data_IF_638673055599
#
_entry.id   IF_638673055599
#
_cell.length_a   1.000
_cell.length_b   1.000
_cell.length_c   1.000
_cell.angle_alpha   90.00
_cell.angle_beta   90.00
_cell.angle_gamma   90.00
#
_symmetry.space_group_name_H-M   'P 1'
#
loop_
_entity.id
_entity.type
_entity.pdbx_description
1 polymer ?
#
# COMPACT_ATOMS: atom_id res chain seq x y z
N UNK A 1 -37.71 -37.93 42.83
CA UNK A 1 -38.42 -37.75 42.21
C UNK A 1 -38.45 -35.99 41.93
N UNK A 2 -38.22 -35.94 40.69
CA UNK A 2 -38.41 -34.40 40.21
C UNK A 2 -38.42 -34.60 38.84
N UNK A 3 -39.38 -33.50 38.00
CA UNK A 3 -40.38 -34.02 37.10
C UNK A 3 -39.17 -33.40 35.56
N UNK A 4 -39.16 -34.04 34.31
CA UNK A 4 -38.30 -33.17 33.65
C UNK A 4 -39.81 -32.60 32.71
N UNK A 5 -39.73 -31.51 32.33
CA UNK A 5 -40.26 -31.27 30.99
C UNK A 5 -39.88 -31.56 29.84
N UNK A 6 -40.97 -31.96 29.29
CA UNK A 6 -40.72 -32.45 27.45
C UNK A 6 -40.56 -31.40 26.74
N UNK A 7 -39.37 -31.35 25.89
CA UNK A 7 -38.98 -30.29 24.98
C UNK A 7 -40.09 -30.71 23.56
N UNK A 8 -40.90 -30.03 22.92
CA UNK A 8 -41.85 -29.67 22.23
C UNK A 8 -41.10 -29.43 20.88
N UNK A 9 -41.53 -30.23 19.80
CA UNK A 9 -40.55 -30.29 18.18
C UNK A 9 -41.55 -29.47 17.53
N UNK A 10 -41.07 -28.38 17.47
CA UNK A 10 -41.12 -27.46 16.28
C UNK A 10 -41.09 -28.34 14.59
N UNK A 11 -42.57 -28.33 13.36
CA UNK A 11 -42.34 -28.97 12.50
C UNK A 11 -41.13 -28.08 11.44
N UNK A 12 -40.46 -28.69 10.78
CA UNK A 12 -39.62 -28.90 9.87
C UNK A 12 -40.44 -27.97 8.75
N UNK A 13 -40.27 -26.68 7.97
CA UNK A 13 -40.44 -25.87 7.40
C UNK A 13 -39.71 -26.28 5.74
N UNK A 14 -40.16 -26.99 5.28
CA UNK A 14 -39.68 -27.34 3.24
C UNK A 14 -39.93 -26.14 2.76
N UNK A 15 -38.87 -25.61 2.20
CA UNK A 15 -38.83 -24.67 0.77
C UNK A 15 -39.79 -24.93 -0.01
N UNK A 16 -39.80 -23.63 -0.35
CA UNK A 16 -41.22 -23.75 -2.12
C UNK A 16 -40.32 -23.92 -3.55
N UNK A 17 -40.73 -24.63 -4.16
CA UNK A 17 -40.60 -25.22 -5.36
C UNK A 17 -40.39 -23.64 -6.49
N UNK A 18 -39.33 -23.13 -7.19
CA UNK A 18 -39.66 -22.12 -8.13
C UNK A 18 -40.41 -23.17 -10.09
N UNK A 19 -41.88 -22.67 -9.64
CA UNK A 19 -42.12 -22.46 -10.72
C UNK A 19 -41.83 -21.79 -11.95
N UNK A 20 -41.55 -21.74 -13.12
CA UNK A 20 -41.52 -21.12 -14.13
C UNK A 20 -40.35 -21.33 -15.28
N UNK A 21 -40.81 -22.36 -16.10
CA UNK A 21 -39.61 -22.27 -17.25
C UNK A 21 -39.96 -21.24 -18.18
N UNK A 22 -39.21 -20.75 -18.53
CA UNK A 22 -39.03 -19.83 -19.70
C UNK A 22 -39.00 -20.29 -21.10
N UNK A 23 -39.61 -19.90 -22.10
CA UNK A 23 -39.10 -20.86 -23.54
C UNK A 23 -38.22 -20.37 -23.97
N UNK A 24 -37.96 -21.39 -24.76
CA UNK A 24 -36.32 -21.57 -25.40
C UNK A 24 -36.54 -20.81 -26.86
N UNK A 25 -36.81 -20.04 -27.42
CA UNK A 25 -36.62 -19.07 -29.46
C UNK A 25 -35.71 -18.71 -28.97
N UNK A 26 -34.62 -18.74 -29.78
CA UNK A 26 -33.93 -17.65 -30.00
C UNK A 26 -34.11 -16.26 -31.48
N UNK A 27 -34.28 -15.37 -30.98
CA UNK A 27 -34.78 -14.21 -31.94
C UNK A 27 -33.65 -14.06 -32.95
N UNK A 28 -34.21 -13.96 -34.35
CA UNK A 28 -33.31 -13.89 -35.37
C UNK A 28 -32.84 -12.56 -35.38
N UNK A 29 -31.49 -12.20 -36.11
CA UNK A 29 -31.08 -11.14 -36.65
C UNK A 29 -30.78 -9.84 -36.28
N UNK A 30 -29.93 -10.00 -35.38
CA UNK A 30 -28.59 -8.62 -34.96
C UNK A 30 -27.85 -8.73 -35.97
N UNK A 31 -27.47 -7.32 -36.24
CA UNK A 31 -26.46 -7.19 -37.62
C UNK A 31 -25.04 -7.09 -36.33
N UNK A 32 -24.03 -7.83 -36.49
CA UNK A 32 -23.12 -8.25 -36.00
C UNK A 32 -21.78 -6.99 -36.37
N UNK A 33 -21.39 -5.86 -34.94
CA UNK A 33 -20.70 -4.83 -34.85
C UNK A 33 -19.34 -5.12 -35.31
N UNK A 34 -18.71 -4.47 -36.65
CA UNK A 34 -17.60 -4.50 -36.86
C UNK A 34 -16.76 -4.26 -35.66
N UNK A 35 -15.55 -5.43 -35.90
CA UNK A 35 -14.64 -4.98 -35.10
C UNK A 35 -13.89 -3.54 -34.47
N UNK A 36 -13.48 -3.30 -34.00
CA UNK A 36 -13.17 -1.94 -33.57
C UNK A 36 -11.88 -2.29 -34.02
N UNK A 37 -10.76 -1.37 -35.35
CA UNK A 37 -10.10 -1.54 -35.33
C UNK A 37 -8.91 -0.71 -34.22
N UNK A 38 -7.85 -1.70 -34.02
CA UNK A 38 -7.12 -1.03 -33.36
C UNK A 38 -6.75 0.29 -33.01
N UNK A 39 -7.08 1.26 -32.69
CA UNK A 39 -6.19 2.79 -32.40
C UNK A 39 -4.91 2.42 -31.75
N UNK A 40 -3.81 2.84 -32.76
CA UNK A 40 -2.38 3.41 -32.52
C UNK A 40 -2.56 3.95 -31.30
N UNK A 41 -1.47 3.63 -30.44
CA UNK A 41 -0.87 3.79 -28.87
C UNK A 41 -0.95 5.24 -29.18
N UNK A 42 -1.96 6.52 -28.75
CA UNK A 42 -0.80 7.75 -28.91
C UNK A 42 -0.12 7.85 -28.07
N UNK A 43 1.03 8.30 -28.95
CA UNK A 43 2.16 9.07 -28.30
C UNK A 43 1.69 9.54 -26.76
N UNK A 44 2.65 9.15 -25.92
CA UNK A 44 2.70 9.87 -24.78
C UNK A 44 2.90 11.28 -24.47
N UNK A 45 2.06 11.99 -24.07
CA UNK A 45 2.37 13.59 -24.27
C UNK A 45 4.19 13.72 -23.20
N UNK A 46 4.88 14.75 -23.94
CA UNK A 46 6.35 14.36 -23.34
C UNK A 46 5.97 14.99 -21.29
N UNK A 47 6.68 14.15 -20.58
CA UNK A 47 6.78 14.38 -19.59
C UNK A 47 7.20 15.49 -19.10
N UNK A 48 6.87 16.37 -18.45
CA UNK A 48 6.87 17.69 -17.96
C UNK A 48 8.48 17.45 -17.00
N UNK A 49 9.45 18.04 -17.56
CA UNK A 49 10.75 17.77 -16.74
C UNK A 49 10.62 18.05 -15.27
N UNK A 50 11.13 16.97 -14.77
CA UNK A 50 11.10 16.46 -13.04
C UNK A 50 11.63 17.61 -12.03
N UNK A 51 10.89 18.35 -11.09
CA UNK A 51 11.11 19.80 -10.84
C UNK A 51 12.60 19.13 -10.00
N UNK A 52 13.70 20.28 -10.18
CA UNK A 52 15.09 20.23 -9.77
C UNK A 52 15.10 20.30 -8.42
N UNK A 53 15.65 19.38 -8.09
CA UNK A 53 16.22 18.98 -6.74
C UNK A 53 17.23 19.58 -6.29
N UNK A 54 16.96 20.21 -5.09
CA UNK A 54 17.96 21.31 -4.82
C UNK A 54 18.87 21.03 -3.29
N UNK A 55 20.13 21.12 -3.43
CA UNK A 55 20.86 20.49 -2.28
C UNK A 55 20.85 21.39 -1.32
N UNK A 56 19.86 20.80 0.25
CA UNK A 56 19.59 21.13 1.17
C UNK A 56 21.10 21.18 2.39
N UNK A 57 21.45 22.02 2.88
CA UNK A 57 22.17 22.48 4.14
C UNK A 57 21.66 23.27 4.67
N UNK A 58 20.88 23.22 6.16
CA UNK A 58 20.58 23.72 7.07
C UNK A 58 21.54 23.30 8.07
N UNK A 59 20.63 23.75 9.48
CA UNK A 59 20.79 23.00 10.52
C UNK A 59 20.66 21.95 11.14
N UNK A 60 18.92 21.52 10.73
CA UNK A 60 18.33 20.51 11.01
C UNK A 60 19.33 19.21 10.62
N UNK A 61 19.66 19.13 8.71
CA UNK A 61 20.79 18.64 7.93
C UNK A 61 22.01 18.20 8.83
N UNK A 62 22.68 19.30 8.85
CA UNK A 62 24.12 19.00 9.71
C UNK A 62 24.08 18.60 10.80
N UNK A 63 22.88 18.16 11.89
CA UNK A 63 22.93 18.06 12.91
C UNK A 63 22.67 16.24 12.91
N UNK A 64 21.40 16.12 11.84
CA UNK A 64 21.85 14.48 10.96
C UNK A 64 22.90 14.09 11.10
N UNK A 65 23.79 14.99 10.20
CA UNK A 65 25.16 14.46 9.17
C UNK A 65 26.17 14.71 10.14
N UNK A 66 25.96 14.87 11.68
CA UNK A 66 26.95 14.82 12.84
C UNK A 66 26.83 13.38 13.35
N UNK A 67 25.52 13.46 13.67
CA UNK A 67 24.95 11.84 14.03
C UNK A 67 25.01 11.10 13.74
N UNK A 68 24.86 10.91 12.27
CA UNK A 68 24.53 9.53 11.93
C UNK A 68 25.24 9.55 10.46
N UNK A 69 26.01 10.43 10.22
CA UNK A 69 27.15 10.27 9.23
C UNK A 69 27.07 9.62 7.60
N UNK A 70 27.76 8.69 7.72
CA UNK A 70 27.53 7.52 6.57
C UNK A 70 25.69 7.12 6.23
N UNK A 71 25.39 7.05 6.96
CA UNK A 71 23.62 6.47 7.32
C UNK A 71 23.06 7.86 6.45
N UNK A 72 23.20 9.35 6.36
CA UNK A 72 23.13 10.15 5.92
C UNK A 72 22.96 10.22 3.92
N UNK A 73 22.32 9.42 3.64
CA UNK A 73 23.02 9.38 1.68
C UNK A 73 22.54 10.75 0.79
N UNK A 74 21.83 11.28 1.46
CA UNK A 74 21.80 12.86 0.80
C UNK A 74 20.44 13.70 1.33
N UNK A 75 20.62 14.98 1.19
CA UNK A 75 20.00 16.15 1.86
C UNK A 75 19.37 17.26 0.57
N UNK A 76 18.04 17.15 0.45
CA UNK A 76 17.36 18.04 -1.12
C UNK A 76 16.27 18.34 -0.34
N UNK A 77 15.89 19.29 -1.40
CA UNK A 77 14.53 19.98 -1.45
C UNK A 77 14.04 20.03 -2.61
N UNK A 78 12.58 19.37 -2.09
CA UNK A 78 11.67 19.17 -3.58
C UNK A 78 10.45 20.64 -3.28
N UNK A 79 10.15 21.61 -4.21
CA UNK A 79 9.11 22.34 -3.80
C UNK A 79 8.97 22.72 -2.49
N UNK A 80 10.06 23.44 -1.84
CA UNK A 80 10.38 24.35 -0.47
C UNK A 80 9.67 23.41 0.42
N UNK A 81 9.67 21.78 0.21
CA UNK A 81 10.00 20.76 1.51
C UNK A 81 11.39 19.97 1.46
N UNK A 82 11.87 20.27 2.65
CA UNK A 82 13.04 19.07 2.95
C UNK A 82 12.58 17.55 2.84
N UNK A 83 13.69 16.87 2.51
CA UNK A 83 13.75 15.57 2.60
C UNK A 83 15.50 14.71 2.92
N UNK A 84 15.52 14.08 3.18
CA UNK A 84 16.51 13.54 4.00
C UNK A 84 16.14 11.76 3.13
N UNK A 85 17.64 11.37 2.29
CA UNK A 85 17.45 10.26 2.15
C UNK A 85 18.43 9.16 2.57
N UNK A 86 18.11 8.49 3.71
CA UNK A 86 18.62 7.83 4.47
C UNK A 86 19.16 6.22 4.28
N UNK A 87 20.03 5.56 4.60
CA UNK A 87 19.72 3.88 4.76
C UNK A 87 19.05 3.15 5.41
N UNK A 88 18.61 2.50 4.74
CA UNK A 88 17.21 1.56 5.68
C UNK A 88 18.21 1.06 7.02
N UNK A 89 18.90 0.39 6.77
CA UNK A 89 19.63 -0.57 8.31
C UNK A 89 19.63 0.89 9.63
N UNK A 90 19.91 2.12 9.44
CA UNK A 90 19.86 3.18 10.02
C UNK A 90 18.15 4.00 10.51
N UNK A 91 17.39 3.18 10.05
CA UNK A 91 15.93 3.47 10.07
C UNK A 91 15.08 3.89 11.57
N UNK A 92 15.46 2.90 12.35
CA UNK A 92 14.96 3.49 13.29
C UNK A 92 15.77 4.20 14.43
N UNK A 93 17.23 3.94 13.98
CA UNK A 93 17.67 5.46 14.94
C UNK A 93 17.68 6.93 15.01
N UNK A 94 17.31 6.74 13.43
CA UNK A 94 17.02 8.07 12.85
C UNK A 94 15.68 8.30 13.33
N UNK A 95 14.79 7.52 12.90
CA UNK A 95 13.47 7.97 13.79
C UNK A 95 13.26 8.13 14.81
N UNK A 96 14.61 7.55 16.26
CA UNK A 96 13.69 8.13 17.61
C UNK A 96 14.74 9.29 17.82
N UNK A 97 16.17 9.41 17.13
CA UNK A 97 16.47 10.69 17.07
C UNK A 97 15.62 12.00 16.49
N UNK A 98 14.74 11.54 15.64
CA UNK A 98 13.76 12.54 14.88
C UNK A 98 12.81 12.93 15.92
N UNK A 99 12.15 12.25 16.64
CA UNK A 99 11.29 12.13 17.70
C UNK A 99 11.23 12.74 18.93
N UNK A 100 13.04 12.37 19.27
CA UNK A 100 13.16 12.21 20.87
C UNK A 100 13.70 13.72 21.25
N UNK A 101 14.61 13.99 19.72
CA UNK A 101 16.00 15.47 19.65
C UNK A 101 15.23 16.45 18.97
N UNK A 102 14.93 16.44 17.76
CA UNK A 102 14.34 16.99 16.81
C UNK A 102 13.17 17.14 16.73
N UNK A 103 12.01 16.52 17.82
CA UNK A 103 10.63 17.23 18.36
C UNK A 103 9.70 16.64 17.22
N UNK A 104 10.38 16.06 15.90
CA UNK A 104 9.07 15.48 15.22
C UNK A 104 7.92 14.62 16.10
N UNK A 105 7.36 14.66 16.63
CA UNK A 105 5.91 13.93 17.40
C UNK A 105 5.48 13.54 16.53
N UNK A 106 4.95 13.38 15.69
CA UNK A 106 3.78 12.99 14.33
C UNK A 106 4.75 12.39 12.86
N UNK A 107 4.33 11.32 13.05
CA UNK A 107 4.55 10.63 11.83
C UNK A 107 3.34 10.41 11.32
N UNK A 108 2.96 11.77 10.51
CA UNK A 108 1.89 12.25 9.33
C UNK A 108 1.33 11.04 8.21
N UNK A 109 2.34 10.54 7.64
CA UNK A 109 2.14 9.50 6.39
C UNK A 109 3.29 8.81 6.42
N UNK A 110 3.08 7.68 5.78
CA UNK A 110 4.33 6.40 6.05
C UNK A 110 3.77 5.37 4.54
N UNK A 111 4.62 5.36 3.33
CA UNK A 111 4.32 5.12 2.32
C UNK A 111 5.33 4.18 1.72
N UNK A 112 4.81 3.54 0.40
CA UNK A 112 6.13 3.39 -0.53
C UNK A 112 5.92 3.66 -2.11
N UNK A 113 6.73 3.62 -2.39
CA UNK A 113 7.21 3.79 -4.37
C UNK A 113 7.96 2.92 -4.96
N UNK A 114 6.91 2.25 -5.76
CA UNK A 114 7.90 0.99 -6.51
C UNK A 114 8.81 1.22 -7.87
N UNK A 115 9.41 1.65 -7.91
CA UNK A 115 10.63 1.30 -8.72
C UNK A 115 11.25 0.05 -9.69
N UNK A 116 10.89 -0.91 -10.42
CA UNK A 116 11.23 -2.14 -10.35
C UNK A 116 12.27 -2.19 -11.54
N UNK A 117 13.15 -1.06 -11.57
CA UNK A 117 13.74 -0.95 -12.51
C UNK A 117 15.47 -0.75 -11.52
N UNK A 118 15.11 -0.57 -10.51
CA UNK A 118 16.16 0.09 -9.42
C UNK A 118 16.62 -1.44 -8.65
N UNK A 119 17.76 -1.38 -8.66
CA UNK A 119 18.37 -2.27 -7.35
C UNK A 119 17.64 -2.08 -5.55
N UNK A 120 17.92 -1.17 -5.50
CA UNK A 120 16.86 -0.43 -4.33
C UNK A 120 15.40 -0.36 -4.92
N UNK A 121 14.69 -1.35 -4.71
CA UNK A 121 13.51 -1.56 -6.08
C UNK A 121 12.57 -0.51 -5.12
N UNK A 122 12.17 0.00 -4.09
CA UNK A 122 11.37 0.51 -3.30
C UNK A 122 11.90 1.76 -2.84
N UNK A 123 11.33 3.59 -2.55
CA UNK A 123 11.64 3.88 -1.83
C UNK A 123 10.34 4.02 -0.82
N UNK A 124 10.59 3.76 -0.08
CA UNK A 124 9.40 4.37 1.76
C UNK A 124 9.48 5.50 1.66
N UNK A 125 8.65 5.99 2.03
CA UNK A 125 8.41 7.88 2.01
C UNK A 125 7.53 7.77 3.74
N UNK A 126 8.56 8.47 4.28
CA UNK A 126 8.22 8.96 6.02
C UNK A 126 7.92 10.07 5.98
N UNK A 127 6.59 10.77 6.19
CA UNK A 127 6.44 12.15 6.54
C UNK A 127 6.02 12.54 7.98
N UNK A 128 7.24 13.07 8.83
CA UNK A 128 6.87 13.74 9.63
C UNK A 128 6.63 15.26 10.07
N UNK A 129 6.04 15.69 11.10
CA UNK A 129 5.54 17.03 11.36
C UNK A 129 6.03 16.72 12.90
N UNK A 130 6.40 18.02 13.13
CA UNK A 130 7.12 19.06 14.49
C UNK A 130 5.66 19.89 14.80
N UNK A 131 5.18 19.54 16.22
CA UNK A 131 4.19 20.42 16.63
C UNK A 131 4.88 21.64 17.16
N UNK A 132 6.30 21.37 17.85
CA UNK A 132 6.68 22.88 18.27
C UNK A 132 7.33 23.60 17.63
N UNK A 133 7.60 23.10 16.33
CA UNK A 133 8.76 23.58 15.42
C UNK A 133 7.76 23.86 13.97
N UNK A 134 6.59 23.70 13.86
CA UNK A 134 5.51 23.80 13.12
C UNK A 134 5.99 23.58 12.20
N UNK A 135 6.96 22.43 11.45
CA UNK A 135 7.38 22.43 10.21
C UNK A 135 7.38 20.47 9.73
N UNK A 136 7.63 20.34 8.60
CA UNK A 136 7.52 19.04 8.06
C UNK A 136 8.73 18.53 7.72
N UNK A 137 9.33 17.37 7.71
CA UNK A 137 10.75 16.82 7.55
C UNK A 137 9.98 15.29 6.26
N UNK A 138 10.62 14.81 5.22
CA UNK A 138 10.45 14.15 4.62
C UNK A 138 11.49 13.27 4.72
N UNK A 139 11.31 11.63 5.53
CA UNK A 139 12.74 10.83 4.97
C UNK A 139 12.16 9.91 4.08
N UNK A 140 13.14 9.73 3.28
CA UNK A 140 13.17 8.41 1.71
C UNK A 140 14.47 7.82 2.25
N UNK A 141 13.19 6.58 1.92
CA UNK A 141 14.87 5.15 2.62
C UNK A 141 14.27 4.33 1.09
N UNK A 142 15.78 3.93 0.61
CA UNK A 142 15.74 3.20 -0.65
C UNK A 142 15.95 1.55 -0.28
N UNK A 143 15.06 0.96 -0.24
CA UNK A 143 14.94 -0.68 -0.21
C UNK A 143 14.67 -1.91 -0.91
N UNK A 144 16.19 -2.80 -1.08
CA UNK A 144 15.95 -3.56 -1.88
C UNK A 144 14.53 -4.59 -1.77
N UNK A 145 13.95 -5.41 -2.72
CA UNK A 145 13.36 -6.23 -2.88
C UNK A 145 13.00 -7.41 -1.72
N UNK A 146 13.90 -7.82 -1.07
CA UNK A 146 13.93 -8.95 -0.04
C UNK A 146 14.64 -8.31 1.06
N UNK A 147 14.71 -6.40 1.21
CA UNK A 147 15.21 -6.08 2.51
C UNK A 147 13.77 -6.19 3.05
N UNK A 148 14.02 -6.18 4.38
CA UNK A 148 13.02 -6.17 6.00
C UNK A 148 13.43 -4.80 6.77
N UNK A 149 12.64 -3.55 6.64
CA UNK A 149 13.46 -2.64 7.17
C UNK A 149 12.93 -2.46 8.56
N UNK A 150 13.14 -2.20 9.72
CA UNK A 150 12.54 -2.51 11.09
C UNK A 150 11.55 -1.27 11.32
N UNK A 151 10.43 -1.78 11.70
CA UNK A 151 9.20 -0.89 12.12
C UNK A 151 9.65 -0.12 13.40
N UNK A 152 8.64 0.99 12.66
CA UNK A 152 8.78 2.37 13.26
C UNK A 152 7.15 2.37 14.32
N UNK A 153 6.77 1.17 14.40
CA UNK A 153 5.39 1.37 15.32
C UNK A 153 5.76 1.28 16.53
N UNK A 154 6.87 0.71 17.32
CA UNK A 154 7.33 1.04 18.51
C UNK A 154 7.60 2.68 18.71
N UNK A 155 7.62 3.39 17.74
CA UNK A 155 8.04 4.64 17.81
C UNK A 155 6.79 5.84 17.87
N UNK A 156 5.90 5.52 17.14
CA UNK A 156 5.01 5.96 17.05
C UNK A 156 4.02 5.35 16.05
N UNK A 157 2.93 4.90 16.85
CA UNK A 157 1.72 3.87 17.24
C UNK A 157 1.07 3.94 15.93
N UNK A 158 1.07 5.21 14.86
CA UNK A 158 0.14 5.51 13.81
C UNK A 158 0.97 4.43 12.91
N UNK A 159 2.31 4.00 12.94
CA UNK A 159 2.73 3.03 11.97
C UNK A 159 2.46 1.99 12.04
N UNK A 160 2.67 1.06 13.04
CA UNK A 160 0.94 0.01 12.95
C UNK A 160 0.73 -0.21 11.54
N UNK A 161 -0.91 0.65 11.14
CA UNK A 161 -1.79 0.78 10.24
C UNK A 161 -1.02 1.37 9.38
N UNK A 162 0.16 1.76 9.04
CA UNK A 162 0.77 2.13 7.63
C UNK A 162 1.68 1.31 6.79
N UNK A 163 2.50 0.25 7.90
CA UNK A 163 3.24 -0.81 7.66
C UNK A 163 2.21 -1.74 7.36
N UNK A 164 1.12 -2.00 7.98
CA UNK A 164 0.00 -3.13 7.23
C UNK A 164 -0.35 -2.89 5.83
N UNK A 165 -0.26 -1.41 5.48
CA UNK A 165 -0.84 -0.92 4.17
C UNK A 165 0.35 -0.89 3.45
N UNK A 166 1.27 -0.43 3.74
CA UNK A 166 2.18 -1.19 2.76
C UNK A 166 2.44 -2.51 2.39
N UNK A 167 2.26 -3.58 3.55
CA UNK A 167 2.47 -5.06 3.57
C UNK A 167 1.74 -5.33 2.79
N UNK A 168 0.34 -4.57 2.77
CA UNK A 168 -0.66 -5.42 2.00
C UNK A 168 -0.44 -4.89 0.18
N UNK A 169 -0.32 -3.42 0.32
CA UNK A 169 0.20 -3.55 -1.17
C UNK A 169 1.17 -3.61 -2.06
N UNK A 170 2.26 -3.30 -0.86
CA UNK A 170 3.72 -3.27 -1.84
C UNK A 170 4.57 -5.06 -1.56
N UNK A 171 3.38 -5.42 0.12
CA UNK A 171 4.38 -6.74 0.00
C UNK A 171 5.76 -6.68 0.80
N UNK A 172 5.94 -5.56 1.38
CA UNK A 172 7.21 -5.31 2.46
C UNK A 172 6.83 -5.41 3.61
N UNK A 173 7.98 -6.49 3.88
CA UNK A 173 8.05 -6.90 5.41
C UNK A 173 8.35 -5.72 6.40
N UNK A 174 8.22 -5.72 7.91
CA UNK A 174 8.18 -4.55 8.39
C UNK A 174 8.54 -5.60 9.63
N UNK A 175 10.68 -5.66 9.76
CA UNK A 175 11.10 -6.40 11.57
C UNK A 175 10.53 -6.03 12.38
N UNK A 176 9.87 -6.74 13.21
CA UNK A 176 9.87 -6.19 14.83
C UNK A 176 8.25 -5.60 14.66
N UNK A 177 7.71 -5.68 13.67
CA UNK A 177 6.44 -5.50 13.59
C UNK A 177 5.06 -6.09 14.56
N UNK A 178 4.50 -5.36 15.31
CA UNK A 178 3.76 -6.27 16.57
C UNK A 178 2.44 -7.50 15.95
N UNK A 179 1.57 -7.32 14.44
CA UNK A 179 1.01 -7.88 14.15
C UNK A 179 0.55 -8.18 12.26
N UNK A 180 2.06 -7.94 11.53
CA UNK A 180 1.51 -7.50 10.15
C UNK A 180 1.01 -8.15 9.49
N UNK A 181 -0.12 -7.92 9.21
CA UNK A 181 -1.18 -8.75 8.86
C UNK A 181 -1.89 -7.83 7.42
N UNK A 182 -2.73 -8.39 6.27
CA UNK A 182 -3.27 -7.24 5.49
C UNK A 182 -4.38 -6.64 5.99
N UNK A 183 -4.39 -5.29 5.95
CA UNK A 183 -6.13 -4.40 6.41
C UNK A 183 -6.85 -3.86 5.04
N UNK A 184 -6.60 -3.77 4.15
CA UNK A 184 -7.07 -3.38 2.89
C UNK A 184 -7.74 -4.23 2.00
N UNK A 185 -7.29 -5.32 1.73
CA UNK A 185 -7.14 -6.63 0.73
C UNK A 185 -7.78 -7.79 1.58
N UNK A 186 -8.44 -8.72 1.07
CA UNK A 186 -9.00 -9.95 1.68
C UNK A 186 -7.37 -11.06 2.08
N UNK A 187 -7.91 -11.93 3.29
CA UNK A 187 -6.75 -13.07 3.19
C UNK A 187 -6.19 -13.17 2.15
N UNK A 188 -7.88 -13.62 1.23
CA UNK A 188 -7.19 -14.85 0.51
C UNK A 188 -6.52 -14.24 -1.02
N UNK A 189 -6.29 -12.64 -1.44
CA UNK A 189 -6.15 -11.86 -1.98
C UNK A 189 -4.65 -12.47 -2.49
N UNK A 190 -4.16 -12.64 -3.79
CA UNK A 190 -2.51 -13.23 -4.41
C UNK A 190 -2.31 -11.72 -4.53
N UNK A 191 -1.59 -11.37 -4.31
CA UNK A 191 0.05 -10.71 -4.83
C UNK A 191 -0.32 -9.23 -4.32
N UNK A 192 0.30 -8.17 -5.02
CA UNK A 192 0.38 -6.78 -3.97
C UNK A 192 -0.21 -5.75 -5.28
N UNK A 193 -1.53 -5.23 -5.03
CA UNK A 193 -1.61 -4.26 -6.21
C UNK A 193 -0.70 -3.03 -6.72
N UNK A 194 -0.12 -2.43 -5.91
CA UNK A 194 0.77 -1.08 -6.13
C UNK A 194 1.79 -1.65 -6.80
N UNK A 195 2.69 -3.00 -7.20
CA UNK A 195 3.97 -3.00 -7.31
C UNK A 195 3.60 -2.86 -8.74
N UNK A 196 4.38 -2.26 -9.63
CA UNK A 196 4.10 -1.92 -11.11
C UNK A 196 4.43 -3.22 -11.82
N UNK A 197 4.48 -4.34 -11.42
CA UNK A 197 4.44 -5.67 -11.97
C UNK A 197 3.43 -6.54 -11.85
N UNK A 198 2.97 -6.14 -10.82
CA UNK A 198 0.92 -6.50 -10.79
C UNK A 198 0.59 -6.16 -12.11
N UNK A 199 -0.16 -7.67 -12.59
CA UNK A 199 -1.31 -6.91 -13.81
C UNK A 199 -2.80 -7.18 -13.28
N UNK A 200 -2.97 -6.02 -13.19
CA UNK A 200 -4.36 -5.34 -13.09
C UNK A 200 -5.20 -6.14 -14.10
N UNK A 201 -5.60 -6.69 -14.99
CA UNK A 201 -6.14 -7.22 -15.91
C UNK A 201 -5.93 -9.12 -15.26
N UNK A 202 -5.32 -9.74 -14.88
CA UNK A 202 -5.10 -10.89 -14.62
C UNK A 202 -5.16 -11.05 -13.09
N UNK A 203 -6.27 -10.22 -12.37
CA UNK A 203 -6.54 -10.22 -10.99
C UNK A 203 -7.17 -11.71 -11.13
N UNK A 204 -7.11 -12.42 -9.71
CA UNK A 204 -7.61 -13.51 -9.55
C UNK A 204 -8.85 -13.67 -9.61
N UNK A 205 -9.48 -13.88 -10.72
CA UNK A 205 -10.57 -14.35 -11.54
C UNK A 205 -11.45 -15.16 -11.05
N UNK A 206 -11.12 -16.26 -10.23
CA UNK A 206 -11.40 -17.04 -9.23
C UNK A 206 -12.16 -16.27 -8.00
N UNK A 207 -11.53 -15.32 -7.77
CA UNK A 207 -11.39 -14.94 -6.54
C UNK A 207 -12.45 -14.02 -6.39
N UNK A 208 -12.55 -13.00 -7.36
CA UNK A 208 -13.67 -12.18 -8.29
C UNK A 208 -14.55 -12.63 -8.54
N UNK A 209 -14.85 -13.66 -9.18
CA UNK A 209 -16.48 -14.53 -9.37
C UNK A 209 -16.68 -14.87 -7.99
N UNK A 210 -16.31 -15.56 -7.25
CA UNK A 210 -16.67 -16.24 -5.94
C UNK A 210 -17.35 -15.07 -5.00
N UNK A 211 -16.36 -14.09 -4.86
CA UNK A 211 -16.49 -12.79 -3.61
C UNK A 211 -17.37 -11.91 -4.53
N UNK A 212 -17.46 -11.80 -5.71
CA UNK A 212 -18.23 -10.05 -6.27
C UNK A 212 -19.18 -10.46 -6.86
N UNK A 213 -19.43 -11.71 -7.85
CA UNK A 213 -20.11 -12.46 -8.45
C UNK A 213 -20.11 -11.12 -9.95
N UNK A 214 -18.82 -10.91 -10.30
CA UNK A 214 -18.36 -10.48 -11.38
C UNK A 214 -17.72 -11.41 -12.42
N UNK A 215 -18.22 -11.71 -13.71
CA UNK A 215 -17.47 -12.29 -14.55
C UNK A 215 -16.48 -11.72 -15.27
N UNK A 216 -15.50 -11.85 -14.97
CA UNK A 216 -13.99 -11.19 -15.56
C UNK A 216 -14.33 -11.03 -17.50
N UNK A 217 -14.88 -10.00 -17.50
CA UNK A 217 -15.13 -9.54 -19.05
C UNK A 217 -13.80 -10.12 -20.20
N UNK A 218 -14.14 -10.88 -20.79
CA UNK A 218 -12.64 -11.36 -21.92
C UNK A 218 -12.70 -9.97 -22.97
#
# INVERSE_FOLDING_TARGET
MADEPKRSQEPESTPPEPKGALPTSPPKGVPTPAAPTAAKPAAAAPKAPAPAQIPLDNDVVRRYRERFGAAMLDALEDRKQPYLVIDAAQLQDIARYSRDEEKFDLLEDFTAVDWPRREKRFDLIAILYSFPHNTRLRLKIPVAANEQPRSLSEIWPTANWLEREIFDLFGIEFAGHPGLKRILLPDSWQGHPLRKDYDILQQDTAWVRENLGIESGQ
#
